data_IF_923018928482
#
_entry.id   IF_923018928482
#
_cell.length_a   1.000
_cell.length_b   1.000
_cell.length_c   1.000
_cell.angle_alpha   90.00
_cell.angle_beta   90.00
_cell.angle_gamma   90.00
#
_symmetry.space_group_name_H-M   'P 1'
#
loop_
_entity.id
_entity.type
_entity.pdbx_description
1 polymer ?
#
# COMPACT_ATOMS: atom_id res chain seq x y z
N UNK A 1 33.01 34.85 -33.97
CA UNK A 1 33.41 33.56 -32.70
C UNK A 1 34.16 34.45 -32.05
N UNK A 2 34.42 35.97 -31.91
CA UNK A 2 34.55 36.75 -30.56
C UNK A 2 33.56 37.34 -30.15
N UNK A 3 32.24 37.57 -30.04
CA UNK A 3 31.70 38.18 -29.48
C UNK A 3 30.49 37.33 -28.71
N UNK A 4 30.88 35.91 -28.59
CA UNK A 4 30.30 35.09 -27.62
C UNK A 4 31.18 35.18 -26.75
N UNK A 5 32.45 34.83 -26.70
CA UNK A 5 33.46 34.77 -25.65
C UNK A 5 33.53 36.85 -25.14
N UNK A 6 32.78 37.43 -25.15
CA UNK A 6 33.26 38.91 -24.86
C UNK A 6 32.09 38.88 -23.89
N UNK A 7 30.85 37.99 -23.87
CA UNK A 7 29.36 37.87 -23.13
C UNK A 7 29.06 36.78 -22.76
N UNK A 8 30.48 35.41 -22.68
CA UNK A 8 30.10 34.63 -21.64
C UNK A 8 31.26 35.16 -20.21
N UNK A 9 32.37 36.11 -20.53
CA UNK A 9 33.27 36.70 -19.66
C UNK A 9 32.50 37.95 -18.96
N UNK A 10 31.81 38.20 -20.02
CA UNK A 10 30.83 39.66 -18.86
C UNK A 10 29.94 38.89 -17.50
N UNK A 11 29.35 37.39 -17.79
CA UNK A 11 28.29 36.68 -17.38
C UNK A 11 29.03 36.24 -15.86
N UNK A 12 29.87 35.47 -16.00
CA UNK A 12 31.24 34.89 -15.29
C UNK A 12 31.46 36.36 -13.85
N UNK A 13 31.88 37.09 -14.74
CA UNK A 13 32.54 38.49 -13.93
C UNK A 13 31.46 38.77 -12.85
N UNK A 14 30.12 39.76 -13.96
CA UNK A 14 29.08 39.71 -13.14
C UNK A 14 28.49 38.80 -12.00
N UNK A 15 28.29 37.46 -11.93
CA UNK A 15 28.05 36.40 -11.00
C UNK A 15 28.96 36.63 -9.88
N UNK A 16 30.76 36.75 -10.17
CA UNK A 16 31.49 36.82 -9.67
C UNK A 16 31.49 38.17 -8.13
N UNK A 17 31.00 39.32 -9.32
CA UNK A 17 31.09 40.73 -8.11
C UNK A 17 29.59 40.16 -7.68
N UNK A 18 28.37 39.73 -7.93
CA UNK A 18 27.39 39.56 -7.34
C UNK A 18 27.26 38.39 -6.17
N UNK A 19 28.00 37.85 -6.13
CA UNK A 19 28.30 36.61 -5.17
C UNK A 19 29.10 37.53 -3.88
N UNK A 20 30.36 37.99 -4.15
CA UNK A 20 30.98 38.87 -3.51
C UNK A 20 30.11 40.00 -2.74
N UNK A 21 29.23 40.58 -3.14
CA UNK A 21 28.12 41.91 -2.58
C UNK A 21 27.09 41.02 -2.03
N UNK A 22 27.07 39.47 -2.43
CA UNK A 22 25.81 39.02 -1.55
C UNK A 22 26.50 38.62 -0.28
N UNK A 23 28.08 38.32 -0.32
CA UNK A 23 28.47 37.65 0.66
C UNK A 23 28.99 38.65 1.69
N UNK A 24 28.98 40.07 1.44
CA UNK A 24 29.11 41.29 2.18
C UNK A 24 27.89 41.60 2.78
N UNK A 25 26.67 41.98 1.92
CA UNK A 25 25.72 42.18 2.51
C UNK A 25 25.56 41.11 3.55
N UNK A 26 25.25 39.99 3.45
CA UNK A 26 24.69 38.49 4.63
C UNK A 26 25.65 39.15 5.91
N UNK A 27 26.78 39.06 5.61
CA UNK A 27 28.02 40.18 6.87
C UNK A 27 27.74 40.98 7.51
N UNK A 28 26.88 41.99 7.12
CA UNK A 28 26.38 42.92 7.90
C UNK A 28 24.81 43.53 7.72
N UNK A 29 24.37 42.22 7.34
CA UNK A 29 23.03 42.29 7.72
C UNK A 29 22.34 41.93 9.30
N UNK A 30 21.14 42.45 10.36
CA UNK A 30 21.23 41.77 11.23
C UNK A 30 21.18 40.36 11.65
N UNK A 31 21.75 39.53 12.24
CA UNK A 31 21.82 38.00 12.16
C UNK A 31 19.94 37.79 12.33
N UNK A 32 19.41 38.06 13.55
CA UNK A 32 18.28 38.04 13.94
C UNK A 32 17.48 38.02 13.22
N UNK A 33 17.43 38.68 11.65
CA UNK A 33 16.39 39.20 10.73
C UNK A 33 16.56 38.17 9.66
N UNK A 34 17.80 38.01 9.66
CA UNK A 34 18.01 36.63 8.72
C UNK A 34 18.09 35.88 8.95
N UNK A 35 18.29 34.95 10.12
CA UNK A 35 17.94 33.81 10.51
C UNK A 35 16.31 33.43 10.60
N UNK A 36 15.73 34.21 11.36
CA UNK A 36 14.39 34.07 11.23
C UNK A 36 13.35 34.22 9.57
N UNK A 37 13.75 35.11 8.75
CA UNK A 37 13.61 34.43 7.55
C UNK A 37 14.18 33.24 6.81
N UNK A 38 15.18 32.67 6.91
CA UNK A 38 15.99 31.42 6.59
C UNK A 38 14.50 30.61 7.44
N UNK A 39 14.73 30.50 8.53
CA UNK A 39 13.46 29.45 9.24
C UNK A 39 12.42 29.36 8.63
N UNK A 40 11.60 30.30 8.19
CA UNK A 40 10.40 30.73 7.75
C UNK A 40 10.37 29.97 6.33
N UNK A 41 11.31 30.14 5.71
CA UNK A 41 11.34 29.99 4.43
C UNK A 41 11.73 28.15 4.85
N UNK A 42 12.53 27.66 5.29
CA UNK A 42 12.87 26.63 5.79
C UNK A 42 11.79 25.64 6.48
N UNK A 43 11.41 26.07 7.01
CA UNK A 43 10.12 25.60 7.78
C UNK A 43 8.80 25.65 6.33
N UNK A 44 8.46 26.39 6.46
CA UNK A 44 7.68 26.51 5.20
C UNK A 44 7.68 25.18 3.67
N UNK A 45 9.13 25.01 2.86
CA UNK A 45 9.70 24.00 1.84
C UNK A 45 9.80 22.45 2.54
N UNK A 46 10.04 22.58 4.02
CA UNK A 46 9.80 21.50 4.94
C UNK A 46 8.77 20.79 5.28
N UNK A 47 7.74 21.58 5.17
CA UNK A 47 6.03 21.65 5.39
C UNK A 47 5.41 20.64 3.85
N UNK A 48 5.95 21.45 2.89
CA UNK A 48 5.49 21.31 1.51
C UNK A 48 5.91 20.05 1.41
N UNK A 49 7.32 19.52 1.71
CA UNK A 49 8.15 18.25 1.07
C UNK A 49 7.42 17.00 2.17
N UNK A 50 7.51 17.29 3.28
CA UNK A 50 6.89 16.30 3.95
C UNK A 50 5.34 16.02 3.91
N UNK A 51 4.06 17.00 3.84
CA UNK A 51 3.01 16.29 3.67
C UNK A 51 2.84 15.63 2.41
N UNK A 52 3.52 16.24 1.27
CA UNK A 52 3.05 15.24 0.40
C UNK A 52 4.02 14.60 -0.10
N UNK A 53 5.38 14.65 0.20
CA UNK A 53 6.16 13.30 0.33
C UNK A 53 5.21 12.17 1.10
N UNK A 54 5.15 12.33 2.16
CA UNK A 54 4.73 11.11 3.40
C UNK A 54 3.18 10.60 2.50
N UNK A 55 2.10 11.30 2.23
CA UNK A 55 1.02 10.76 1.81
C UNK A 55 1.36 10.29 0.43
N UNK A 56 2.11 10.88 -0.49
CA UNK A 56 2.40 10.11 -2.31
C UNK A 56 3.05 9.11 -1.76
N UNK A 57 4.10 8.50 -0.43
CA UNK A 57 5.12 7.63 -0.16
C UNK A 57 3.61 6.55 0.37
N UNK A 58 3.15 6.94 1.37
CA UNK A 58 2.56 5.78 1.60
C UNK A 58 1.78 5.08 0.69
N UNK A 59 0.83 5.80 -0.16
CA UNK A 59 0.17 5.35 -1.39
C UNK A 59 0.86 4.14 -2.09
N UNK A 60 1.85 4.61 -2.58
CA UNK A 60 2.76 3.91 -3.43
C UNK A 60 3.63 3.16 -2.57
N UNK A 61 4.12 2.67 -1.35
CA UNK A 61 4.43 1.58 -0.85
C UNK A 61 3.17 0.33 -0.40
N UNK A 62 1.87 0.95 -0.33
CA UNK A 62 0.94 0.36 -0.39
C UNK A 62 0.44 -0.48 -1.73
N UNK A 63 0.51 0.41 -2.92
CA UNK A 63 0.95 -0.40 -4.23
C UNK A 63 1.37 -1.08 -4.71
N UNK A 64 2.59 -0.78 -3.92
CA UNK A 64 4.30 -1.74 -4.22
C UNK A 64 3.92 -3.14 -3.10
N UNK A 65 3.68 -2.98 -2.29
CA UNK A 65 3.41 -4.20 -0.97
C UNK A 65 2.07 -4.80 -1.79
N UNK A 66 0.83 -4.58 -2.51
CA UNK A 66 0.13 -5.12 -2.90
C UNK A 66 0.37 -5.63 -4.22
N UNK A 67 0.94 -5.46 -5.52
CA UNK A 67 1.83 -5.72 -6.20
C UNK A 67 2.63 -6.94 -5.60
N UNK A 68 3.25 -6.94 -5.22
CA UNK A 68 4.18 -7.49 -4.66
C UNK A 68 3.82 -9.19 -3.91
N UNK A 69 2.70 -9.05 -2.97
CA UNK A 69 2.59 -9.93 -2.24
C UNK A 69 1.27 -10.24 -2.41
N UNK A 70 0.20 -9.26 -2.79
CA UNK A 70 -0.94 -9.82 -2.85
C UNK A 70 -1.83 -10.47 -4.35
N UNK A 71 -1.25 -9.63 -5.87
CA UNK A 71 -1.48 -9.42 -6.86
C UNK A 71 -0.93 -10.24 -7.83
N UNK A 72 0.04 -10.12 -7.93
CA UNK A 72 1.59 -10.18 -8.76
C UNK A 72 1.27 -8.93 -9.84
N UNK A 73 1.45 -9.26 -11.19
CA UNK A 73 1.33 -8.71 -12.51
C UNK A 73 0.30 -8.73 -12.51
N UNK A 74 -0.42 -9.71 -12.98
CA UNK A 74 -1.43 -9.84 -13.34
C UNK A 74 -2.63 -10.70 -12.01
N UNK A 75 -3.86 -10.25 -12.44
CA UNK A 75 -4.72 -11.11 -11.37
C UNK A 75 -6.17 -11.63 -11.79
N UNK A 76 -6.74 -12.60 -11.73
CA UNK A 76 -7.88 -12.98 -12.21
C UNK A 76 -8.53 -13.05 -11.13
N UNK A 77 -9.72 -12.14 -11.68
CA UNK A 77 -11.08 -12.88 -10.26
C UNK A 77 -12.26 -12.99 -10.81
N UNK A 78 -13.35 -13.34 -9.67
CA UNK A 78 -14.32 -13.90 -10.19
C UNK A 78 -15.52 -12.77 -10.94
N UNK A 79 -15.97 -12.62 -11.44
CA UNK A 79 -17.09 -11.62 -12.25
C UNK A 79 -17.65 -11.49 -10.38
N UNK A 80 -18.41 -9.68 -10.71
CA UNK A 80 -18.66 -9.23 -9.28
C UNK A 80 -20.23 -10.17 -9.14
N UNK A 81 -21.49 -10.62 -10.08
CA UNK A 81 -22.29 -11.33 -9.78
C UNK A 81 -21.87 -13.01 -9.51
N UNK A 82 -20.65 -13.32 -9.14
CA UNK A 82 -20.40 -14.75 -8.79
C UNK A 82 -19.29 -14.80 -7.78
N UNK A 83 -19.22 -15.90 -6.82
CA UNK A 83 -18.72 -16.08 -5.83
C UNK A 83 -17.26 -16.63 -6.00
N UNK A 84 -17.13 -17.05 -7.40
CA UNK A 84 -16.07 -18.22 -7.41
C UNK A 84 -15.35 -17.82 -9.19
N UNK A 85 -14.17 -18.38 -9.82
CA UNK A 85 -13.71 -18.35 -10.77
C UNK A 85 -14.32 -19.76 -11.32
N UNK A 86 -15.43 -19.75 -12.47
CA UNK A 86 -15.82 -20.90 -12.63
C UNK A 86 -14.61 -21.69 -13.49
N UNK A 87 -14.19 -23.52 -13.34
CA UNK A 87 -13.20 -23.74 -14.22
C UNK A 87 -11.82 -23.58 -13.49
N UNK A 88 -11.88 -23.12 -12.60
CA UNK A 88 -10.38 -22.57 -12.19
C UNK A 88 -9.46 -23.40 -13.01
N UNK A 89 -9.60 -24.80 -12.53
CA UNK A 89 -8.64 -25.99 -12.80
C UNK A 89 -7.85 -25.04 -14.36
N UNK A 90 -8.92 -25.39 -14.82
CA UNK A 90 -8.72 -25.08 -16.52
C UNK A 90 -8.23 -23.92 -16.90
N UNK A 91 -8.53 -22.62 -15.87
CA UNK A 91 -7.88 -21.43 -16.08
C UNK A 91 -6.84 -21.30 -15.46
N UNK A 92 -6.35 -22.07 -14.58
CA UNK A 92 -4.87 -22.24 -14.23
C UNK A 92 -3.85 -23.18 -14.91
N UNK A 93 -4.21 -23.79 -15.81
CA UNK A 93 -3.73 -25.32 -16.96
C UNK A 93 -3.21 -23.30 -18.32
N UNK A 94 -4.71 -23.13 -18.60
CA UNK A 94 -4.06 -21.69 -19.16
C UNK A 94 -2.91 -21.00 -18.50
N UNK A 95 -3.08 -20.39 -17.37
CA UNK A 95 -2.09 -19.24 -16.76
C UNK A 95 -0.79 -20.04 -17.09
N UNK A 96 -0.53 -21.48 -16.98
CA UNK A 96 1.06 -22.01 -17.09
C UNK A 96 1.41 -21.89 -18.30
N UNK A 97 0.48 -21.82 -19.58
CA UNK A 97 1.11 -21.32 -20.70
C UNK A 97 1.41 -19.93 -21.49
N UNK A 98 1.13 -19.04 -20.37
CA UNK A 98 1.80 -17.40 -20.74
C UNK A 98 3.16 -17.32 -21.16
N UNK A 99 3.66 -16.69 -22.10
CA UNK A 99 5.57 -16.78 -22.11
C UNK A 99 5.97 -15.88 -20.84
N UNK A 100 7.03 -15.96 -20.27
CA UNK A 100 7.31 -15.27 -19.20
C UNK A 100 6.67 -15.90 -18.08
N UNK A 101 5.80 -16.87 -18.02
CA UNK A 101 5.06 -17.29 -16.67
C UNK A 101 5.98 -17.74 -15.74
N UNK A 102 5.99 -17.22 -14.31
CA UNK A 102 6.95 -17.30 -13.54
C UNK A 102 6.43 -18.21 -12.14
N UNK A 103 5.64 -17.53 -11.43
CA UNK A 103 4.53 -18.74 -10.62
C UNK A 103 2.71 -18.00 -10.60
N UNK A 104 2.22 -18.73 -9.65
CA UNK A 104 0.97 -18.26 -9.66
C UNK A 104 0.55 -18.68 -8.02
N UNK A 105 -0.62 -18.24 -7.56
CA UNK A 105 -1.23 -18.56 -6.32
C UNK A 105 -2.98 -18.61 -6.33
N UNK A 106 -3.32 -19.77 -5.83
CA UNK A 106 -4.64 -19.78 -6.43
C UNK A 106 -5.26 -19.54 -4.43
N UNK A 107 -6.61 -18.45 -4.55
CA UNK A 107 -6.86 -18.44 -3.35
C UNK A 107 -8.46 -18.34 -3.38
N UNK A 108 -8.64 -19.03 -2.50
CA UNK A 108 -10.24 -19.02 -1.90
C UNK A 108 -10.65 -18.20 -0.84
N UNK A 109 -11.64 -17.23 -1.52
CA UNK A 109 -12.44 -16.52 -0.38
C UNK A 109 -13.56 -15.94 0.76
N UNK A 110 -14.08 -16.11 1.35
CA UNK A 110 -15.11 -16.03 1.63
C UNK A 110 -15.41 -14.90 3.39
N UNK A 111 -16.17 -14.82 3.78
CA UNK A 111 -16.13 -14.09 4.77
C UNK A 111 -16.83 -14.76 6.21
N UNK A 112 -16.65 -14.92 7.33
CA UNK A 112 -15.92 -15.58 8.45
C UNK A 112 -16.31 -14.21 9.51
N UNK A 113 -17.32 -14.99 10.83
CA UNK A 113 -17.17 -14.43 11.57
C UNK A 113 -16.21 -15.72 12.95
N UNK A 114 -15.40 -14.92 13.84
CA UNK A 114 -14.04 -15.14 14.22
C UNK A 114 -14.55 -15.16 15.94
N UNK A 115 -14.87 -15.84 16.93
CA UNK A 115 -15.14 -15.80 18.25
C UNK A 115 -14.07 -16.50 18.94
N UNK A 116 -13.58 -16.14 20.04
CA UNK A 116 -12.51 -16.29 21.05
C UNK A 116 -13.28 -16.75 22.15
N UNK A 117 -14.54 -16.31 22.92
CA UNK A 117 -14.99 -16.80 24.11
C UNK A 117 -16.25 -17.40 24.01
N UNK A 118 -16.42 -18.28 22.64
CA UNK A 118 -17.53 -18.98 22.46
C UNK A 118 -18.01 -19.86 23.01
N UNK A 119 -17.13 -20.29 24.28
CA UNK A 119 -17.29 -21.53 25.27
C UNK A 119 -17.45 -20.71 26.76
N UNK A 120 -17.40 -19.59 26.97
CA UNK A 120 -18.13 -18.68 28.33
C UNK A 120 -19.36 -18.92 28.29
N UNK A 121 -20.22 -18.74 29.49
CA UNK A 121 -21.58 -18.16 29.59
C UNK A 121 -21.43 -16.63 29.90
N UNK A 122 -21.73 -16.36 28.82
CA UNK A 122 -21.83 -14.71 29.06
C UNK A 122 -23.34 -14.27 29.79
N UNK A 123 -22.85 -13.29 30.70
CA UNK A 123 -24.07 -12.53 31.30
C UNK A 123 -24.90 -12.18 30.56
N UNK A 124 -26.45 -11.43 30.91
CA UNK A 124 -26.90 -10.79 30.47
C UNK A 124 -25.73 -9.46 30.19
N UNK A 125 -26.37 -8.88 29.05
CA UNK A 125 -25.77 -7.40 28.52
C UNK A 125 -24.29 -7.57 28.45
N UNK A 126 -23.31 -8.67 28.56
CA UNK A 126 -22.06 -8.78 28.08
C UNK A 126 -22.11 -9.29 26.61
N UNK A 127 -20.90 -8.36 25.99
CA UNK A 127 -20.69 -9.06 24.33
C UNK A 127 -19.99 -9.93 23.63
N UNK A 128 -19.85 -11.11 22.99
CA UNK A 128 -19.19 -12.12 22.62
C UNK A 128 -17.63 -11.62 22.38
N UNK A 129 -16.68 -11.51 22.21
CA UNK A 129 -15.73 -11.22 22.25
C UNK A 129 -15.49 -12.09 20.69
N UNK A 130 -15.92 -11.11 19.72
CA UNK A 130 -15.77 -11.98 17.93
C UNK A 130 -15.57 -10.47 17.23
N UNK A 131 -15.21 -11.07 16.09
CA UNK A 131 -14.80 -10.38 14.76
C UNK A 131 -15.25 -10.59 13.96
N UNK A 132 -15.76 -9.63 12.78
CA UNK A 132 -15.84 -10.00 11.43
C UNK A 132 -14.60 -10.16 10.18
N UNK A 133 -14.23 -10.72 9.94
CA UNK A 133 -13.07 -11.53 9.05
C UNK A 133 -13.37 -11.54 7.61
N UNK A 134 -12.42 -11.88 6.99
CA UNK A 134 -12.10 -12.27 5.24
C UNK A 134 -11.63 -13.67 6.11
N UNK A 135 -12.17 -14.46 5.33
CA UNK A 135 -11.75 -15.62 5.09
C UNK A 135 -10.71 -16.39 3.99
N UNK A 136 -9.66 -16.36 4.03
CA UNK A 136 -8.25 -16.85 2.85
C UNK A 136 -8.18 -18.13 3.07
N UNK A 137 -8.26 -18.94 2.17
CA UNK A 137 -7.62 -20.53 2.04
C UNK A 137 -6.51 -20.28 0.62
N UNK A 138 -5.35 -20.72 1.54
CA UNK A 138 -4.14 -20.92 0.29
C UNK A 138 -3.42 -22.34 0.88
N UNK A 139 -2.83 -22.48 -0.48
CA UNK A 139 -1.97 -23.88 -0.31
C UNK A 139 -1.13 -22.86 -0.01
N UNK A 140 -0.18 -23.74 1.62
CA UNK A 140 0.81 -23.00 1.94
C UNK A 140 2.34 -22.83 1.50
N UNK A 141 2.72 -24.05 0.39
CA UNK A 141 3.82 -24.00 -0.63
C UNK A 141 3.60 -23.04 -1.72
N UNK A 142 2.55 -23.29 -2.19
CA UNK A 142 2.18 -22.36 -3.44
C UNK A 142 2.12 -20.53 -3.45
N UNK A 143 1.64 -20.32 -1.96
CA UNK A 143 1.48 -19.06 -1.27
C UNK A 143 3.05 -18.43 -0.93
N UNK A 144 3.51 -19.39 -0.22
CA UNK A 144 4.99 -19.08 0.31
C UNK A 144 6.05 -18.96 -1.27
N UNK A 145 5.73 -19.75 -2.24
CA UNK A 145 6.89 -19.32 -3.57
C UNK A 145 6.08 -17.75 -4.16
N UNK A 146 4.87 -17.81 -3.67
CA UNK A 146 4.35 -16.46 -4.56
C UNK A 146 4.52 -15.53 -3.59
N UNK A 147 4.34 -15.02 -2.58
CA UNK A 147 4.16 -13.90 -1.70
C UNK A 147 5.16 -13.93 -0.60
N UNK A 148 6.02 -15.35 -0.26
CA UNK A 148 6.59 -15.35 0.73
C UNK A 148 5.79 -14.38 2.49
N UNK A 149 5.02 -15.31 2.01
CA UNK A 149 4.10 -14.81 3.46
C UNK A 149 4.58 -15.64 4.64
N UNK A 150 5.56 -16.28 5.00
CA UNK A 150 5.92 -16.93 6.15
C UNK A 150 6.82 -15.78 6.96
N UNK A 151 7.51 -15.12 6.35
CA UNK A 151 8.22 -13.52 6.80
C UNK A 151 7.35 -12.51 7.29
N UNK A 152 5.90 -12.69 7.14
CA UNK A 152 5.00 -11.33 7.86
C UNK A 152 4.19 -12.54 8.83
N UNK A 153 4.65 -13.75 9.52
CA UNK A 153 4.44 -14.16 10.88
C UNK A 153 5.26 -12.92 11.77
N UNK A 154 4.49 -12.74 12.56
CA UNK A 154 5.42 -11.62 13.21
C UNK A 154 5.71 -13.02 14.83
N UNK A 155 4.73 -13.43 15.13
CA UNK A 155 4.49 -14.29 16.46
C UNK A 155 4.02 -15.46 15.79
N UNK A 156 4.39 -16.77 16.66
CA UNK A 156 4.35 -18.45 16.39
C UNK A 156 4.83 -18.66 15.42
N UNK A 157 4.41 -19.37 14.23
CA UNK A 157 4.89 -20.16 12.72
C UNK A 157 3.48 -20.17 11.93
N UNK A 158 4.53 -20.58 10.78
CA UNK A 158 3.75 -20.59 9.92
C UNK A 158 2.88 -22.05 9.02
N UNK A 159 1.11 -21.68 8.07
CA UNK A 159 0.72 -23.12 8.18
C UNK A 159 1.93 -24.05 7.65
N UNK A 160 1.64 -25.73 7.50
CA UNK A 160 1.99 -26.54 6.80
C UNK A 160 1.09 -27.24 6.21
N UNK A 161 1.47 -28.27 5.21
CA UNK A 161 -0.15 -29.02 4.60
C UNK A 161 -0.74 -29.60 5.31
N UNK A 162 -0.57 -30.13 6.65
CA UNK A 162 -0.90 -30.95 7.59
C UNK A 162 -1.83 -30.20 8.80
N UNK A 163 -1.87 -28.77 8.53
CA UNK A 163 -2.51 -28.04 9.59
C UNK A 163 -4.05 -27.86 9.52
N UNK A 164 -4.32 -28.78 8.97
CA UNK A 164 -6.43 -28.75 8.94
C UNK A 164 -6.84 -28.01 10.48
N UNK A 165 -6.31 -28.32 11.36
CA UNK A 165 -7.13 -27.45 12.66
C UNK A 165 -6.53 -26.52 13.29
N UNK A 166 -5.27 -25.68 12.12
CA UNK A 166 -4.65 -24.63 12.61
C UNK A 166 -4.78 -23.56 11.69
N UNK A 167 -5.20 -21.88 11.95
CA UNK A 167 -5.01 -20.84 11.37
C UNK A 167 -4.06 -19.98 11.60
N UNK A 168 -4.16 -18.94 10.86
CA UNK A 168 -2.77 -17.84 10.99
C UNK A 168 -4.48 -17.05 11.07
N UNK A 169 -4.22 -15.50 11.95
CA UNK A 169 -4.73 -14.50 12.22
C UNK A 169 -4.40 -13.13 11.47
N UNK A 170 -4.80 -12.65 10.85
CA UNK A 170 -4.34 -11.02 10.50
C UNK A 170 -4.29 -10.02 12.11
N UNK A 171 -3.46 -9.34 12.22
CA UNK A 171 -2.94 -8.44 13.12
C UNK A 171 -4.38 -7.40 13.38
N UNK A 172 -4.80 -7.01 12.34
CA UNK A 172 -6.04 -5.87 12.39
C UNK A 172 -7.21 -6.31 12.90
N UNK A 173 -7.23 -7.78 13.12
CA UNK A 173 -8.58 -8.18 13.85
C UNK A 173 -7.91 -8.70 15.07
N UNK A 174 -7.28 -8.19 15.75
CA UNK A 174 -6.84 -8.29 17.56
C UNK A 174 -6.78 -7.07 17.98
N UNK A 175 -7.58 -6.47 19.04
CA UNK A 175 -7.20 -5.37 19.87
C UNK A 175 -6.54 -4.86 20.22
N UNK A 176 -4.98 -5.48 20.01
CA UNK A 176 -3.54 -5.27 20.40
C UNK A 176 -3.04 -4.51 19.43
N UNK A 177 -3.31 -4.29 18.18
CA UNK A 177 -2.88 -3.59 17.22
C UNK A 177 -3.93 -2.84 16.60
N UNK A 178 -5.28 -2.85 17.00
CA UNK A 178 -5.84 -2.08 16.40
C UNK A 178 -7.31 -1.77 16.98
N UNK A 179 -6.45 -0.80 18.38
CA UNK A 179 -7.57 -0.72 19.42
C UNK A 179 -8.97 0.33 19.33
N UNK A 180 -9.92 0.14 17.99
CA UNK A 180 -10.78 0.84 17.42
C UNK A 180 -11.83 -0.03 17.93
N UNK A 181 -12.87 -0.02 18.27
CA UNK A 181 -14.35 0.00 18.42
C UNK A 181 -15.19 0.49 18.10
N UNK A 182 -15.71 0.20 16.34
CA UNK A 182 -17.08 1.43 15.68
C UNK A 182 -17.82 0.00 15.84
N UNK A 183 -19.40 1.14 15.48
CA UNK A 183 -20.62 -0.38 15.16
C UNK A 183 -20.46 -1.15 14.09
N UNK A 184 -19.99 -2.30 13.59
CA UNK A 184 -19.61 -3.03 12.46
C UNK A 184 -17.76 -3.40 12.10
N UNK A 185 -17.31 -2.51 13.25
CA UNK A 185 -15.76 -3.40 13.49
C UNK A 185 -15.35 -3.54 15.09
N UNK A 186 -14.88 -4.73 15.05
CA UNK A 186 -14.73 -5.41 16.11
C UNK A 186 -13.88 -5.94 15.98
N UNK A 187 -13.21 -6.16 16.94
CA UNK A 187 -11.80 -6.73 17.28
C UNK A 187 -11.78 -7.92 17.94
N UNK A 188 -10.75 -8.46 18.64
CA UNK A 188 -10.76 -10.06 19.27
C UNK A 188 -9.71 -9.36 20.24
N UNK A 189 -10.07 -9.64 21.84
CA UNK A 189 -9.68 -9.02 22.86
C UNK A 189 -8.37 -10.02 23.27
N UNK A 190 -8.86 -11.09 23.59
CA UNK A 190 -8.14 -12.27 24.29
C UNK A 190 -7.92 -13.42 23.46
N UNK A 191 -6.84 -13.21 21.66
CA UNK A 191 -6.59 -14.25 21.35
C UNK A 191 -5.03 -14.35 21.31
N UNK A 192 -4.24 -15.16 21.32
CA UNK A 192 -2.86 -15.58 20.82
C UNK A 192 -2.43 -16.50 20.72
N UNK A 193 -1.51 -16.97 20.27
CA UNK A 193 -0.88 -18.43 19.44
C UNK A 193 -1.08 -19.15 20.45
N UNK A 194 -1.51 -19.92 19.90
CA UNK A 194 -2.19 -21.25 20.83
C UNK A 194 -3.99 -21.45 21.27
N UNK A 195 -4.07 -20.35 21.16
CA UNK A 195 -5.70 -19.88 21.30
C UNK A 195 -6.79 -20.63 20.64
N UNK A 196 -7.56 -21.16 20.87
CA UNK A 196 -8.72 -21.90 20.24
C UNK A 196 -10.02 -21.00 19.72
N UNK A 197 -10.16 -20.65 18.68
CA UNK A 197 -10.96 -20.29 18.31
C UNK A 197 -12.06 -20.77 17.61
N UNK A 198 -13.83 -20.12 17.68
CA UNK A 198 -14.60 -20.67 16.45
C UNK A 198 -14.72 -19.55 15.51
N UNK A 199 -14.91 -20.13 14.22
CA UNK A 199 -14.66 -19.70 12.82
C UNK A 199 -16.08 -20.50 12.30
N UNK A 200 -17.12 -19.00 12.00
CA UNK A 200 -18.73 -19.63 11.30
C UNK A 200 -18.72 -19.09 10.04
N UNK A 201 -18.89 -19.59 8.90
CA UNK A 201 -19.33 -19.18 7.80
C UNK A 201 -20.33 -19.59 7.32
N UNK A 202 -21.73 -19.01 7.46
CA UNK A 202 -22.81 -18.95 7.42
C UNK A 202 -23.51 -19.88 8.91
N UNK A 203 -23.70 -20.68 8.46
CA UNK A 203 -24.55 -21.92 9.28
C UNK A 203 -23.38 -22.90 9.57
N UNK A 204 -21.93 -22.93 8.98
CA UNK A 204 -21.13 -23.74 9.26
C UNK A 204 -19.80 -23.63 10.50
N UNK A 205 -19.83 -23.87 11.42
CA UNK A 205 -18.39 -23.65 12.16
C UNK A 205 -17.94 -24.35 12.65
N UNK A 206 -16.34 -24.36 12.85
CA UNK A 206 -15.38 -25.00 13.09
C UNK A 206 -14.58 -24.53 14.51
N UNK A 207 -14.05 -25.31 14.88
CA UNK A 207 -12.53 -24.68 15.97
C UNK A 207 -11.62 -25.01 15.45
N UNK A 208 -10.84 -23.78 15.47
CA UNK A 208 -9.43 -23.90 15.08
C UNK A 208 -8.53 -23.07 16.34
N UNK A 209 -7.07 -23.84 16.15
CA UNK A 209 -5.90 -23.42 16.66
C UNK A 209 -5.38 -22.14 16.08
N UNK A 210 -4.74 -20.99 16.85
CA UNK A 210 -4.09 -19.77 16.13
C UNK A 210 -2.97 -20.05 16.02
N UNK A 211 -2.22 -20.75 15.22
CA UNK A 211 -0.90 -21.01 14.73
C UNK A 211 -0.07 -19.87 14.76
N UNK A 212 -0.05 -19.01 14.48
CA UNK A 212 0.33 -17.42 14.10
C UNK A 212 -0.40 -15.96 13.53
N UNK A 213 0.18 -15.22 14.06
CA UNK A 213 -0.32 -13.25 13.63
C UNK A 213 0.21 -13.11 12.91
N UNK A 214 -0.27 -12.62 11.70
CA UNK A 214 0.15 -12.02 10.51
C UNK A 214 0.03 -10.53 10.79
N UNK A 215 1.09 -9.91 9.84
CA UNK A 215 1.31 -8.68 9.71
C UNK A 215 1.93 -8.15 8.53
N UNK A 216 1.69 -8.14 7.37
CA UNK A 216 1.88 -8.02 5.52
C UNK A 216 2.22 -6.63 5.26
N UNK A 217 1.10 -5.59 6.13
CA UNK A 217 1.33 -4.54 5.50
C UNK A 217 0.18 -3.83 3.97
N UNK A 218 0.02 -5.45 4.17
CA UNK A 218 -1.56 -5.96 2.68
C UNK A 218 -2.56 -5.89 3.68
N UNK A 219 -3.53 -5.45 3.43
CA UNK A 219 -4.75 -5.66 4.22
C UNK A 219 -5.34 -6.89 3.50
N UNK A 220 -5.26 -7.47 2.77
CA UNK A 220 -5.64 -8.78 2.03
C UNK A 220 -5.55 -10.02 3.74
N UNK A 221 -4.52 -9.48 3.66
CA UNK A 221 -3.63 -10.72 5.00
C UNK A 221 -4.22 -10.23 6.01
N UNK A 222 -3.51 -8.75 6.60
CA UNK A 222 -3.96 -8.12 8.01
C UNK A 222 -5.07 -8.35 8.47
N UNK A 223 -6.55 -8.14 7.52
CA UNK A 223 -7.44 -8.46 7.77
C UNK A 223 -8.35 -9.70 7.75
N UNK A 224 -7.69 -10.72 7.52
CA UNK A 224 -8.13 -11.94 6.91
C UNK A 224 -7.72 -13.02 8.48
N UNK A 225 -8.47 -14.27 8.58
CA UNK A 225 -8.34 -15.52 8.89
C UNK A 225 -7.60 -16.33 7.80
N UNK A 226 -6.50 -16.68 7.69
CA UNK A 226 -5.85 -17.50 6.61
C UNK A 226 -5.66 -18.89 7.16
N UNK A 227 -6.35 -19.63 6.32
CA UNK A 227 -6.62 -21.32 6.88
C UNK A 227 -6.31 -22.05 5.23
N UNK A 228 -6.05 -23.36 5.46
CA UNK A 228 -5.73 -24.08 4.32
C UNK A 228 -6.45 -24.29 3.37
N UNK A 229 -6.77 -23.95 1.76
CA UNK A 229 -7.76 -24.19 1.15
C UNK A 229 -8.68 -25.27 0.94
N UNK A 230 -8.30 -26.34 1.32
CA UNK A 230 -9.33 -27.23 2.00
C UNK A 230 -9.95 -27.22 2.41
N UNK A 231 -9.85 -26.74 4.32
CA UNK A 231 -10.62 -26.18 5.03
C UNK A 231 -11.47 -24.95 4.82
N UNK A 232 -11.47 -24.09 4.11
CA UNK A 232 -11.92 -23.15 3.32
C UNK A 232 -12.75 -23.60 2.60
N UNK A 233 -12.53 -24.38 1.54
CA UNK A 233 -13.67 -25.09 0.64
C UNK A 233 -15.06 -25.53 1.48
N UNK A 234 -13.92 -26.18 2.77
CA UNK A 234 -15.38 -27.41 3.33
C UNK A 234 -16.06 -25.90 4.38
N UNK A 235 -15.64 -25.18 4.90
CA UNK A 235 -16.04 -24.06 5.60
C UNK A 235 -17.59 -22.91 4.74
N UNK A 236 -17.21 -23.12 3.61
CA UNK A 236 -17.59 -22.64 2.71
C UNK A 236 -18.67 -23.14 1.71
N UNK A 237 -18.53 -24.87 2.06
CA UNK A 237 -19.74 -25.83 1.35
C UNK A 237 -19.20 -25.92 -0.21
N UNK A 238 -18.26 -25.44 -0.35
CA UNK A 238 -17.61 -26.06 -2.03
C UNK A 238 -17.12 -27.37 -1.78
N UNK A 239 -17.82 -27.65 -2.80
CA UNK A 239 -17.23 -29.30 -3.64
C UNK A 239 -16.47 -29.26 -4.52
N UNK A 240 -16.46 -27.99 -5.69
CA UNK A 240 -15.55 -27.88 -6.68
C UNK A 240 -14.21 -27.04 -6.30
N UNK A 241 -12.68 -27.22 -7.32
CA UNK A 241 -12.26 -26.76 -7.21
C UNK A 241 -12.39 -24.83 -7.28
N UNK A 242 -13.44 -24.47 -7.66
CA UNK A 242 -13.47 -22.83 -8.23
C UNK A 242 -12.95 -21.88 -6.86
N UNK A 243 -11.82 -21.18 -7.39
CA UNK A 243 -11.29 -20.06 -6.34
C UNK A 243 -11.94 -18.96 -6.84
N UNK A 244 -11.46 -18.34 -5.39
CA UNK A 244 -11.85 -16.54 -5.48
C UNK A 244 -11.05 -15.84 -6.51
N UNK A 245 -9.93 -15.85 -6.56
CA UNK A 245 -8.63 -14.80 -7.05
C UNK A 245 -7.74 -16.24 -7.47
N UNK A 246 -6.89 -15.79 -8.88
CA UNK A 246 -6.12 -16.77 -9.02
C UNK A 246 -4.71 -15.10 -9.39
N UNK A 247 -3.75 -14.94 -8.69
CA UNK A 247 -2.56 -14.37 -8.56
C UNK A 247 -1.12 -14.95 -9.25
N UNK A 248 -0.83 -13.92 -10.19
CA UNK A 248 0.25 -14.67 -11.20
C UNK A 248 1.61 -13.83 -11.48
N UNK A 249 2.22 -13.49 -10.89
CA UNK A 249 3.79 -13.50 -11.50
C UNK A 249 4.26 -13.80 -12.42
N UNK A 250 4.87 -12.39 -13.59
CA UNK A 250 5.43 -12.64 -14.55
C UNK A 250 7.22 -12.42 -14.65
N UNK A 251 7.76 -12.99 -15.62
CA UNK A 251 9.55 -12.25 -15.65
C UNK A 251 9.40 -11.05 -16.64
N UNK A 252 10.54 -10.60 -16.92
CA UNK A 252 10.56 -9.65 -17.16
C UNK A 252 10.50 -9.53 -19.12
N UNK A 253 10.33 -10.59 -20.20
CA UNK A 253 10.04 -11.24 -21.33
C UNK A 253 8.79 -10.61 -21.51
N UNK A 254 7.92 -10.43 -20.93
CA UNK A 254 6.28 -10.06 -21.34
C UNK A 254 5.79 -8.84 -20.09
N UNK A 255 5.14 -7.91 -20.81
CA UNK A 255 4.48 -6.86 -20.39
C UNK A 255 3.35 -7.39 -19.53
N UNK A 256 3.05 -6.87 -18.54
CA UNK A 256 1.11 -7.55 -18.12
C UNK A 256 0.00 -7.10 -18.56
N UNK A 257 0.21 -6.30 -19.94
CA UNK A 257 -0.78 -6.00 -20.59
C UNK A 257 -1.29 -6.60 -22.12
N UNK A 258 0.25 -7.31 -22.33
CA UNK A 258 0.44 -8.02 -23.40
C UNK A 258 0.53 -9.74 -22.91
N UNK A 259 0.52 -10.02 -21.33
CA UNK A 259 -0.35 -11.44 -21.06
C UNK A 259 -1.41 -11.27 -20.46
N UNK A 260 -2.36 -9.92 -20.00
CA UNK A 260 -3.37 -10.26 -20.37
C UNK A 260 -4.65 -10.34 -21.28
N UNK A 261 -3.83 -9.77 -22.84
CA UNK A 261 -4.13 -9.89 -23.63
C UNK A 261 -4.44 -11.11 -24.54
N UNK A 262 -3.09 -11.76 -23.93
CA UNK A 262 -2.64 -13.14 -24.35
C UNK A 262 -3.89 -13.84 -23.43
N UNK A 263 -3.80 -14.02 -21.97
CA UNK A 263 -5.41 -14.62 -21.49
C UNK A 263 -6.92 -14.28 -21.70
N UNK A 264 -7.02 -13.13 -22.63
CA UNK A 264 -7.93 -12.72 -22.79
C UNK A 264 -8.38 -13.83 -24.07
N UNK A 265 -7.67 -13.59 -24.83
CA UNK A 265 -7.34 -14.90 -26.42
C UNK A 265 -7.57 -15.50 -26.46
N UNK A 266 -7.32 -15.69 -25.13
CA UNK A 266 -7.25 -18.04 -24.52
C UNK A 266 -8.69 -18.49 -24.01
N UNK A 267 -9.08 -17.02 -23.98
CA UNK A 267 -10.68 -17.92 -23.64
C UNK A 267 -10.90 -17.94 -22.20
N UNK A 268 -9.83 -16.96 -21.15
CA UNK A 268 -10.20 -16.81 -20.11
C UNK A 268 -11.26 -15.72 -19.24
N UNK A 269 -11.60 -14.87 -19.90
CA UNK A 269 -12.46 -13.84 -20.29
C UNK A 269 -14.11 -14.18 -20.10
N UNK A 270 -14.34 -15.74 -20.47
CA UNK A 270 -15.46 -16.45 -20.33
C UNK A 270 -16.16 -16.32 -18.88
N UNK A 271 -14.80 -17.02 -18.38
CA UNK A 271 -14.52 -17.59 -17.09
C UNK A 271 -14.32 -16.69 -15.68
N UNK A 272 -14.21 -15.73 -16.24
CA UNK A 272 -13.34 -14.71 -15.41
C UNK A 272 -12.98 -13.34 -15.45
N UNK A 273 -12.56 -12.39 -14.43
CA UNK A 273 -12.34 -10.83 -14.74
C UNK A 273 -10.59 -10.99 -15.15
N UNK A 274 -9.99 -10.27 -16.36
CA UNK A 274 -8.49 -10.65 -16.36
C UNK A 274 -7.79 -9.11 -15.99
N UNK A 275 -7.43 -8.70 -15.13
CA UNK A 275 -6.86 -7.41 -14.80
C UNK A 275 -5.30 -7.19 -14.55
N UNK A 276 -4.57 -6.29 -14.89
CA UNK A 276 -3.18 -5.96 -14.43
C UNK A 276 -3.41 -5.67 -12.98
N UNK A 277 -2.34 -5.87 -12.46
CA UNK A 277 -2.00 -5.07 -11.20
C UNK A 277 -2.47 -3.75 -11.12
N UNK A 278 -2.28 -2.78 -12.26
CA UNK A 278 -2.66 -1.37 -12.27
C UNK A 278 -4.37 -1.19 -12.31
N UNK A 279 -4.97 -2.31 -12.82
CA UNK A 279 -6.21 -2.17 -13.07
C UNK A 279 -7.04 -2.51 -11.75
N UNK A 280 -6.37 -3.53 -11.30
CA UNK A 280 -6.85 -4.17 -9.60
C UNK A 280 -6.72 -2.78 -8.91
N UNK A 281 -6.07 -2.12 -8.89
CA UNK A 281 -6.16 -1.34 -7.57
C UNK A 281 -7.02 -0.20 -7.71
N UNK A 282 -7.62 -0.09 -6.02
CA UNK A 282 -8.61 0.53 -6.44
C UNK A 282 -8.69 2.37 -7.06
N UNK A 283 -9.86 2.84 -7.29
CA UNK A 283 -9.74 4.00 -8.38
C UNK A 283 -10.04 5.06 -7.32
N UNK A 284 -9.89 5.17 -6.25
CA UNK A 284 -10.03 5.87 -5.47
C UNK A 284 -8.77 6.33 -4.64
N UNK A 285 -7.85 5.23 -4.75
CA UNK A 285 -6.88 5.59 -4.01
C UNK A 285 -5.78 6.04 -5.62
N UNK A 286 -6.03 5.60 -6.06
CA UNK A 286 -5.32 6.51 -7.74
C UNK A 286 -5.59 8.43 -7.79
N UNK A 287 -7.28 8.23 -7.65
CA UNK A 287 -7.72 9.48 -8.05
C UNK A 287 -7.31 10.32 -6.15
N UNK A 288 -7.01 9.51 -4.86
CA UNK A 288 -6.40 10.68 -4.16
C UNK A 288 -4.89 10.45 -4.66
N UNK A 289 -3.95 9.65 -4.70
CA UNK A 289 -2.27 10.22 -5.73
C UNK A 289 -2.43 11.21 -6.56
N UNK A 290 -3.22 11.58 -7.58
CA UNK A 290 -3.32 12.15 -8.18
C UNK A 290 -3.96 13.23 -7.53
N UNK A 291 -4.90 13.78 -6.81
CA UNK A 291 -5.33 14.66 -6.31
C UNK A 291 -3.72 15.38 -5.61
N UNK A 292 -3.77 14.91 -4.88
CA UNK A 292 -2.01 15.03 -3.78
C UNK A 292 -1.06 15.41 -4.79
N UNK A 293 -0.64 15.11 -5.73
CA UNK A 293 -0.10 14.91 -6.90
C UNK A 293 0.13 16.67 -7.25
N UNK A 294 -1.70 16.98 -7.79
CA UNK A 294 -2.14 18.28 -8.16
C UNK A 294 -1.54 19.24 -7.31
N UNK A 295 -2.32 19.08 -6.18
CA UNK A 295 -1.83 19.82 -5.05
C UNK A 295 -0.43 20.05 -4.60
N UNK A 296 0.61 19.41 -4.27
CA UNK A 296 1.79 19.29 -3.80
C UNK A 296 2.72 20.06 -5.08
N UNK A 297 2.10 20.13 -6.47
CA UNK A 297 2.62 20.79 -7.06
C UNK A 297 2.18 22.26 -7.34
N UNK A 298 1.14 22.30 -7.06
CA UNK A 298 0.42 23.97 -7.13
C UNK A 298 0.70 24.66 -5.67
N UNK A 299 0.84 23.42 -4.67
CA UNK A 299 1.80 24.17 -3.36
C UNK A 299 3.16 24.77 -3.33
N UNK A 300 3.98 23.68 -4.30
CA UNK A 300 5.39 24.00 -4.84
C UNK A 300 5.19 25.21 -5.74
N UNK A 301 4.51 25.02 -6.36
CA UNK A 301 4.35 26.78 -7.42
C UNK A 301 4.04 27.92 -6.45
N UNK A 302 3.24 27.82 -5.48
CA UNK A 302 3.12 29.04 -4.69
C UNK A 302 4.17 29.57 -4.37
N UNK A 303 4.79 28.12 -3.20
CA UNK A 303 5.95 28.28 -2.22
C UNK A 303 6.85 29.15 -2.91
N UNK A 304 7.47 28.48 -4.61
CA UNK A 304 8.44 29.05 -4.91
C UNK A 304 8.15 30.70 -5.72
N UNK A 305 7.46 31.15 -5.74
CA UNK A 305 6.84 32.50 -6.17
C UNK A 305 6.69 33.26 -5.28
N UNK A 306 6.09 33.09 -3.87
CA UNK A 306 6.49 33.44 -2.42
C UNK A 306 7.99 33.66 -1.91
N UNK A 307 8.76 32.52 -2.40
CA UNK A 307 10.45 32.52 -1.90
C UNK A 307 10.95 33.49 -3.29
N UNK A 308 10.51 33.81 -4.11
CA UNK A 308 11.13 34.89 -5.09
C UNK A 308 10.89 36.01 -4.96
N UNK A 309 9.68 36.06 -4.63
CA UNK A 309 9.10 37.82 -4.27
C UNK A 309 9.83 38.06 -2.52
N UNK A 310 9.88 37.46 -1.93
CA UNK A 310 10.57 37.23 -0.92
C UNK A 310 11.99 37.71 -0.93
N UNK A 311 12.98 37.04 -1.65
CA UNK A 311 14.20 37.46 -1.95
C UNK A 311 14.04 38.68 -2.42
N UNK A 312 13.51 39.11 -3.25
CA UNK A 312 13.45 40.13 -4.65
C UNK A 312 13.15 41.61 -2.99
N UNK A 313 12.19 41.65 -1.99
CA UNK A 313 12.14 42.85 -0.99
C UNK A 313 13.07 42.86 -0.38
N UNK A 314 14.24 41.42 -0.13
CA UNK A 314 14.86 41.47 1.06
C UNK A 314 16.18 42.40 0.30
N UNK A 315 16.19 42.43 -1.47
CA UNK A 315 17.32 42.85 -2.25
C UNK A 315 16.83 44.74 -1.99
N UNK A 316 15.52 44.48 -2.37
CA UNK A 316 14.91 45.78 -2.59
C UNK A 316 15.04 46.81 -1.57
N UNK A 317 14.61 46.32 -0.48
CA UNK A 317 15.08 47.14 0.68
C UNK A 317 16.23 47.05 1.01
N UNK A 318 17.40 46.49 0.74
CA UNK A 318 18.50 46.78 0.95
C UNK A 318 19.24 47.96 0.26
N UNK A 319 18.76 47.38 -1.07
CA UNK A 319 19.12 48.74 -2.13
C UNK A 319 19.28 50.03 -1.78
N UNK A 320 17.40 50.37 -1.17
CA UNK A 320 16.80 51.71 -0.76
C UNK A 320 17.76 52.78 0.14
N UNK A 321 18.02 51.26 1.32
CA UNK A 321 18.28 51.80 2.54
C UNK A 321 19.45 52.14 2.57
N UNK A 322 20.58 51.63 1.18
CA UNK A 322 22.00 52.00 0.79
C UNK A 322 21.94 53.24 0.49
N UNK A 323 20.61 53.62 -1.01
CA UNK A 323 21.38 54.67 -1.82
C UNK A 323 21.59 56.39 -0.63
N UNK A 324 20.76 56.20 0.07
CA UNK A 324 21.38 57.45 0.93
C UNK A 324 23.10 56.82 1.74
N UNK A 325 23.62 56.26 1.22
CA UNK A 325 25.30 56.19 1.00
C UNK A 325 26.01 56.16 0.05
N UNK A 326 25.63 55.95 -1.27
CA UNK A 326 25.61 55.86 -2.78
C UNK A 326 26.06 57.97 -3.32
N UNK A 327 24.89 58.14 -2.53
CA UNK A 327 24.59 59.52 -2.91
C UNK A 327 24.99 60.67 -2.70
N UNK A 328 25.89 60.68 -2.03
CA UNK A 328 26.78 61.82 -1.57
C UNK A 328 28.02 61.86 -2.45
#
# INVERSE_FOLDING_TARGET
MADRLTVENSLTQNIKVGWFLAKRELKRANIWTTTLIVLVMTLTFLNLIVVSGILVGLIQGSEDAQKKYAIGDIVISSFLNRSAIEQTPRVVDIVKTIPGYRNHTVRYSGSARVESNYRETIKPGEKRDGAGASLLGIDPIEEERFSGVSKFVIRGSYLDTNDGDSILIGKNLLYEFTPIEAPGFQTLKNVEVGSRVKVTVGDVSKEYFVKGILSSKVDEFDTSVVALESEVRRLTNRTNLDAGTIAIQLDSSITPVEAKEFLLASGVGEYARVQTAEDAFPKFLKDIKATFGILGSAISGIGLVVASITIFIVIFVNAITRIRYIGI
#
